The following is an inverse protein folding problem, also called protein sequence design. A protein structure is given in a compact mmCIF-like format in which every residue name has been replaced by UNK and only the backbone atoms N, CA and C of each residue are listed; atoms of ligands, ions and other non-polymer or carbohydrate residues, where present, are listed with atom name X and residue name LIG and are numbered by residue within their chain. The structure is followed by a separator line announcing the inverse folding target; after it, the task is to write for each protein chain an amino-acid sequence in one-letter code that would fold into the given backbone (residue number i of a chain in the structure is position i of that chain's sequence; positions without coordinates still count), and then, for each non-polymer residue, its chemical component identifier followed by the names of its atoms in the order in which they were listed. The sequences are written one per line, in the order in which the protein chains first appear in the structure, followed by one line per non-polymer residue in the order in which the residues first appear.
data_IF_001197525734
#
_entry.id   IF_001197525734
#
_cell.length_a   1.000
_cell.length_b   1.000
_cell.length_c   1.000
_cell.angle_alpha   90.00
_cell.angle_beta   90.00
_cell.angle_gamma   90.00
#
_symmetry.space_group_name_H-M   'P 1'
#
loop_
_entity.id
_entity.type
_entity.pdbx_description
1 polymer ?
#
# COMPACT_ATOMS: atom_id res chain seq x y z
N UNK A 1 27.91 19.92 19.57
CA UNK A 1 27.84 19.40 17.76
C UNK A 1 27.70 17.91 17.64
N UNK A 2 28.22 17.06 18.37
CA UNK A 2 27.90 15.94 18.41
C UNK A 2 26.87 15.38 18.71
N UNK A 3 25.51 15.80 19.74
CA UNK A 3 24.49 15.78 20.17
C UNK A 3 23.27 15.97 19.32
N UNK A 4 23.67 16.95 18.53
CA UNK A 4 23.19 17.67 17.27
C UNK A 4 22.80 16.91 16.01
N UNK A 5 24.09 15.93 15.72
CA UNK A 5 24.07 15.32 15.18
C UNK A 5 23.97 13.72 14.94
N UNK A 6 23.87 13.26 16.28
CA UNK A 6 22.99 11.97 16.83
C UNK A 6 21.86 12.26 16.84
N UNK A 7 20.87 12.88 17.11
CA UNK A 7 19.36 13.65 17.19
C UNK A 7 19.12 13.72 15.55
N UNK A 8 19.65 14.34 14.73
CA UNK A 8 19.57 14.36 13.36
C UNK A 8 19.42 12.97 12.54
N UNK A 9 20.82 11.91 12.85
CA UNK A 9 20.84 10.59 12.68
C UNK A 9 19.34 9.56 13.25
N UNK A 10 18.76 10.39 14.45
CA UNK A 10 17.91 9.01 14.72
C UNK A 10 16.86 9.55 13.99
N UNK A 11 16.41 10.77 13.74
CA UNK A 11 15.24 11.66 13.07
C UNK A 11 15.16 10.81 11.66
N UNK A 12 16.28 11.12 10.90
CA UNK A 12 16.35 10.40 9.41
C UNK A 12 16.26 8.76 9.59
N UNK A 13 16.41 7.76 10.70
CA UNK A 13 16.19 6.62 10.60
C UNK A 13 14.66 6.33 10.78
N UNK A 14 13.85 7.09 11.63
CA UNK A 14 12.42 7.01 12.24
C UNK A 14 11.73 7.39 10.79
N UNK A 15 11.99 8.63 10.35
CA UNK A 15 11.70 9.12 8.91
C UNK A 15 11.42 7.51 7.97
N UNK A 16 12.67 7.22 7.61
CA UNK A 16 12.91 6.11 6.54
C UNK A 16 12.16 4.88 7.34
N UNK A 17 12.11 4.50 8.27
CA UNK A 17 11.54 3.38 8.03
C UNK A 17 9.86 3.83 8.34
N UNK A 18 9.26 4.79 9.18
CA UNK A 18 8.25 5.14 8.74
C UNK A 18 7.89 5.12 7.44
N UNK A 19 8.69 5.53 6.39
CA UNK A 19 8.41 5.62 4.83
C UNK A 19 8.27 4.28 4.25
N UNK A 20 9.38 3.54 4.65
CA UNK A 20 9.39 2.82 4.41
C UNK A 20 8.86 1.15 4.60
N UNK A 21 7.74 1.47 5.96
CA UNK A 21 6.60 0.45 6.07
C UNK A 21 5.47 1.25 5.38
N UNK A 22 5.14 2.36 5.18
CA UNK A 22 4.68 2.99 4.58
C UNK A 22 4.07 2.15 3.12
N UNK A 23 5.66 2.41 2.69
CA UNK A 23 5.94 1.79 0.71
C UNK A 23 5.93 0.36 1.11
N UNK A 24 6.26 0.01 2.09
CA UNK A 24 5.80 -1.41 1.81
C UNK A 24 4.44 -2.08 1.80
N UNK A 25 3.38 -1.27 2.79
CA UNK A 25 1.95 -1.88 2.65
C UNK A 25 2.06 -1.21 0.92
N UNK A 26 1.97 -0.69 0.43
CA UNK A 26 1.08 -0.05 -0.74
C UNK A 26 1.84 -0.94 -1.71
N UNK A 27 3.10 -1.90 -1.64
CA UNK A 27 3.21 -3.08 -2.65
C UNK A 27 2.84 -4.32 -1.86
N UNK A 28 2.01 -4.42 -0.61
CA UNK A 28 1.40 -5.48 -0.30
C UNK A 28 0.22 -5.55 -0.71
N UNK A 29 -0.57 -4.07 -1.27
CA UNK A 29 -2.12 -4.14 -1.68
C UNK A 29 -2.10 -4.67 -3.07
N UNK A 30 -0.55 -4.70 -3.70
CA UNK A 30 -0.46 -5.29 -5.11
C UNK A 30 -1.12 -6.63 -5.34
N UNK A 31 -1.07 -6.89 -4.37
CA UNK A 31 -0.94 -8.92 -4.40
C UNK A 31 -2.23 -9.36 -3.22
N UNK A 32 -2.40 -8.35 -2.50
CA UNK A 32 -3.94 -8.56 -1.66
C UNK A 32 -5.25 -9.43 -2.53
N UNK A 33 -5.79 -8.86 -3.53
CA UNK A 33 -6.43 -9.55 -4.26
C UNK A 33 -5.87 -10.88 -4.63
N UNK A 34 -4.80 -11.06 -6.20
CA UNK A 34 -4.40 -12.17 -6.32
C UNK A 34 -4.33 -13.30 -5.67
N UNK A 35 -3.80 -12.63 -4.11
CA UNK A 35 -3.33 -13.88 -3.34
C UNK A 35 -4.75 -14.56 -2.58
N UNK A 36 -5.97 -13.94 -2.91
CA UNK A 36 -7.45 -14.94 -2.63
C UNK A 36 -8.32 -15.25 -3.14
N UNK A 37 -7.31 -15.39 -4.61
CA UNK A 37 -8.19 -16.00 -6.22
C UNK A 37 -8.62 -17.23 -5.67
N UNK A 38 -7.89 -18.08 -5.24
CA UNK A 38 -8.27 -19.27 -4.46
C UNK A 38 -10.00 -19.72 -3.82
N UNK A 39 -9.75 -18.38 -3.29
CA UNK A 39 -11.21 -17.97 -2.40
C UNK A 39 -12.40 -17.61 -3.52
N UNK A 40 -11.87 -16.84 -3.56
CA UNK A 40 -12.95 -15.69 -4.53
C UNK A 40 -13.57 -16.24 -5.62
N UNK A 41 -12.54 -16.74 -6.21
CA UNK A 41 -13.53 -17.37 -7.82
C UNK A 41 -14.13 -18.68 -7.41
N UNK A 42 -13.86 -19.65 -6.68
CA UNK A 42 -14.88 -20.29 -6.39
C UNK A 42 -16.59 -19.85 -6.08
N UNK A 43 -16.45 -18.62 -4.83
CA UNK A 43 -17.83 -18.17 -4.37
C UNK A 43 -18.05 -17.20 -5.43
N UNK A 44 -17.55 -16.78 -6.22
CA UNK A 44 -18.09 -15.62 -7.03
C UNK A 44 -18.49 -16.55 -8.56
N UNK A 45 -18.16 -17.60 -8.73
CA UNK A 45 -18.03 -17.98 -10.18
C UNK A 45 -17.26 -17.64 -11.34
N UNK A 46 -16.02 -17.30 -10.75
CA UNK A 46 -15.83 -16.30 -12.01
C UNK A 46 -14.16 -17.24 -12.70
N UNK A 47 -13.78 -16.63 -13.07
CA UNK A 47 -12.72 -17.19 -14.16
C UNK A 47 -11.38 -16.29 -13.96
N UNK A 48 -10.04 -16.85 -14.12
CA UNK A 48 -8.74 -15.87 -14.07
C UNK A 48 -8.87 -14.67 -15.01
N UNK A 49 -9.56 -15.03 -15.72
CA UNK A 49 -9.41 -13.94 -17.51
C UNK A 49 -10.18 -12.75 -15.99
N UNK A 50 -11.69 -13.29 -15.48
CA UNK A 50 -11.68 -12.08 -15.01
C UNK A 50 -11.43 -11.65 -13.90
N UNK A 51 -11.06 -11.96 -13.11
CA UNK A 51 -9.95 -11.56 -11.93
C UNK A 51 -8.89 -10.96 -12.72
N UNK A 52 -8.56 -10.86 -13.54
CA UNK A 52 -7.52 -10.11 -14.27
C UNK A 52 -7.89 -8.81 -14.54
N UNK A 53 -9.35 -8.50 -15.42
CA UNK A 53 -9.73 -7.66 -15.31
C UNK A 53 -9.92 -6.71 -14.37
N UNK A 54 -10.15 -7.61 -13.34
CA UNK A 54 -10.12 -6.56 -11.45
C UNK A 54 -8.94 -6.08 -11.26
N UNK A 55 -7.41 -6.91 -11.71
CA UNK A 55 -6.47 -6.32 -11.68
C UNK A 55 -6.01 -5.21 -12.32
N UNK A 56 -6.67 -5.47 -13.49
CA UNK A 56 -6.40 -4.55 -14.35
C UNK A 56 -6.95 -2.82 -14.16
N UNK A 57 -8.20 -3.03 -13.35
CA UNK A 57 -8.68 -1.61 -12.80
C UNK A 57 -7.81 -1.09 -12.00
N UNK A 58 -7.07 -1.91 -10.87
CA UNK A 58 -6.23 -1.47 -10.06
C UNK A 58 -4.60 -0.92 -10.60
N UNK A 59 -4.25 -1.68 -11.72
CA UNK A 59 -2.85 -0.73 -12.00
C UNK A 59 -3.62 0.03 -13.09
N UNK A 60 -4.67 0.48 -13.94
CA UNK A 60 -4.96 1.66 -14.87
C UNK A 60 -5.12 2.43 -13.38
N UNK A 61 -6.18 2.78 -12.32
CA UNK A 61 -6.48 3.80 -11.75
C UNK A 61 -4.68 4.23 -10.82
N UNK A 62 -4.16 3.03 -10.36
CA UNK A 62 -2.59 3.54 -9.61
C UNK A 62 -1.58 4.07 -10.95
N UNK A 63 -1.74 3.79 -12.17
CA UNK A 63 -0.69 4.28 -13.03
C UNK A 63 -1.55 5.35 -13.53
N UNK A 64 -2.51 5.75 -14.03
CA UNK A 64 -3.38 7.32 -13.97
C UNK A 64 -3.34 7.99 -12.91
N UNK A 65 -3.23 7.75 -11.91
CA UNK A 65 -3.35 8.55 -10.45
C UNK A 65 -1.51 9.10 -10.27
N UNK A 66 -0.69 8.20 -9.92
CA UNK A 66 0.59 8.43 -10.35
C UNK A 66 0.79 9.38 -11.05
N UNK A 67 0.68 9.24 -12.62
CA UNK A 67 0.80 10.42 -13.41
C UNK A 67 0.74 11.76 -12.86
N UNK A 68 -0.63 11.80 -11.89
CA UNK A 68 -1.58 13.22 -11.72
C UNK A 68 -0.85 13.28 -10.30
N UNK A 69 -0.27 12.60 -9.13
CA UNK A 69 -0.29 12.65 -7.87
C UNK A 69 1.47 13.50 -8.12
N UNK A 70 2.36 13.94 -8.48
CA UNK A 70 3.04 14.89 -8.61
C UNK A 70 2.43 16.43 -8.17
N UNK A 71 1.02 16.73 -9.41
CA UNK A 71 0.36 18.05 -8.72
C UNK A 71 -0.23 18.38 -7.63
N UNK A 72 -1.20 16.67 -6.80
CA UNK A 72 -1.73 16.78 -6.01
C UNK A 72 -0.51 16.84 -4.66
N UNK A 73 0.83 16.71 -4.76
CA UNK A 73 1.85 16.31 -3.71
C UNK A 73 2.59 18.00 -3.81
N UNK A 74 2.34 18.43 -5.16
CA UNK A 74 2.72 19.70 -4.92
C UNK A 74 1.68 20.93 -4.32
N UNK A 75 0.10 20.81 -4.78
CA UNK A 75 -0.90 21.73 -4.68
C UNK A 75 -1.06 21.14 -2.79
N UNK A 76 -1.20 20.02 -2.46
CA UNK A 76 -1.68 19.61 -0.95
C UNK A 76 -0.80 19.02 0.34
N UNK A 77 0.84 19.39 -0.65
CA UNK A 77 1.76 18.85 0.73
C UNK A 77 1.59 17.09 0.55
N UNK A 78 3.47 16.53 0.02
CA UNK A 78 3.46 15.55 0.54
C UNK A 78 2.89 14.31 1.68
N UNK A 79 2.63 14.78 3.07
CA UNK A 79 2.53 14.18 4.10
C UNK A 79 0.86 14.08 3.66
N UNK A 80 0.13 14.99 3.33
CA UNK A 80 -1.68 14.57 3.58
C UNK A 80 -1.82 13.91 2.11
N UNK A 81 -1.02 13.95 0.94
CA UNK A 81 -1.27 13.07 -0.17
C UNK A 81 -0.54 11.51 0.47
N UNK A 82 0.06 11.26 0.90
CA UNK A 82 0.71 9.62 2.08
C UNK A 82 -0.40 9.50 2.83
N UNK A 83 -1.00 10.26 4.07
CA UNK A 83 -1.59 9.48 4.55
C UNK A 83 -3.27 9.94 4.26
N UNK A 84 -3.82 10.24 3.05
CA UNK A 84 -4.49 9.99 2.17
C UNK A 84 -4.86 8.38 1.25
N UNK A 85 -3.29 8.47 0.44
CA UNK A 85 -3.08 7.10 0.08
C UNK A 85 -3.37 6.04 0.94
N UNK A 86 -2.95 5.67 2.07
CA UNK A 86 -2.96 4.77 3.51
C UNK A 86 -4.17 4.32 3.71
N UNK A 87 -5.39 5.93 3.80
CA UNK A 87 -6.35 5.56 4.22
C UNK A 87 -7.60 5.35 3.13
N UNK A 88 -6.89 5.44 2.05
CA UNK A 88 -7.78 4.66 0.41
C UNK A 88 -7.16 3.35 0.61
N UNK A 89 -5.73 2.98 0.77
CA UNK A 89 -5.54 1.10 0.59
C UNK A 89 -6.70 0.85 2.08
N UNK A 90 -6.79 1.35 3.50
CA UNK A 90 -7.09 0.58 4.48
C UNK A 90 -9.06 0.82 4.30
N UNK A 91 -9.67 1.55 3.22
CA UNK A 91 -10.79 1.45 2.68
C UNK A 91 -11.10 0.42 1.91
N UNK A 92 -10.09 0.31 1.14
CA UNK A 92 -10.18 -0.71 0.05
C UNK A 92 -10.22 -1.66 0.36
N UNK A 93 -9.19 -2.25 1.56
CA UNK A 93 -9.25 -3.49 2.31
C UNK A 93 -10.52 -4.10 3.25
N UNK A 94 -11.38 -2.64 3.40
CA UNK A 94 -12.67 -2.95 4.41
C UNK A 94 -13.47 -3.38 3.10
N UNK A 95 -13.85 -2.65 1.91
CA UNK A 95 -14.83 -2.81 1.12
C UNK A 95 -14.51 -3.62 0.70
N UNK A 96 -13.17 -4.71 0.51
CA UNK A 96 -13.44 -5.53 -0.50
C UNK A 96 -13.43 -6.79 0.57
N UNK A 97 -13.28 -6.32 1.70
CA UNK A 97 -13.94 -7.99 2.89
C UNK A 97 -15.79 -8.03 2.94
N UNK A 98 -15.94 -6.84 2.76
CA UNK A 98 -17.68 -6.24 2.86
C UNK A 98 -18.64 -6.66 1.00
N UNK A 99 -17.34 -7.58 0.16
CA UNK A 99 -18.00 -7.63 -1.08
C UNK A 99 -18.82 -8.81 -1.37
N UNK A 100 -19.95 -8.81 -2.04
CA UNK A 100 -20.61 -9.78 -1.87
C UNK A 100 -21.09 -10.32 -3.34
N UNK A 101 -20.54 -10.09 -4.30
CA UNK A 101 -20.33 -10.65 -5.80
C UNK A 101 -18.83 -10.03 -6.81
N UNK A 102 -18.75 -10.83 -7.54
CA UNK A 102 -17.46 -10.42 -8.34
C UNK A 102 -17.59 -8.56 -8.48
N UNK A 103 -18.72 -7.94 -8.86
CA UNK A 103 -18.82 -6.32 -9.19
C UNK A 103 -17.96 -5.58 -8.37
N UNK A 104 -18.45 -5.92 -6.97
CA UNK A 104 -17.66 -5.38 -5.24
C UNK A 104 -15.97 -5.18 -5.57
N UNK A 105 -15.62 -6.15 -6.24
CA UNK A 105 -13.93 -6.05 -6.36
C UNK A 105 -13.35 -5.02 -7.36
N UNK A 106 -14.14 -4.69 -8.37
CA UNK A 106 -13.91 -3.34 -9.03
C UNK A 106 -13.74 -1.94 -8.32
N UNK A 107 -14.68 -1.57 -7.46
CA UNK A 107 -14.26 -0.32 -6.26
C UNK A 107 -13.31 -1.26 -5.70
N UNK A 108 -13.37 -1.92 -4.93
CA UNK A 108 -12.41 -2.25 -3.96
C UNK A 108 -10.71 -1.91 -4.83
N UNK A 109 -10.81 -2.51 -5.57
CA UNK A 109 -9.52 -2.27 -6.92
C UNK A 109 -9.36 -1.14 -7.09
N UNK A 110 -10.29 -0.36 -7.62
CA UNK A 110 -10.07 1.39 -7.57
C UNK A 110 -9.67 2.13 -6.70
N UNK A 111 -10.08 1.85 -5.65
CA UNK A 111 -9.48 2.20 -4.61
C UNK A 111 -8.30 1.66 -4.36
N UNK A 112 -8.04 0.51 -4.18
CA UNK A 112 -6.84 0.08 -3.60
C UNK A 112 -5.64 1.08 -4.72
N UNK A 113 -5.84 0.81 -5.99
CA UNK A 113 -5.04 1.46 -6.92
C UNK A 113 -4.74 3.25 -6.71
N UNK A 114 -6.13 3.54 -6.53
CA UNK A 114 -5.74 5.18 -6.04
C UNK A 114 -5.00 5.41 -5.48
N UNK A 115 -5.21 4.72 -4.01
CA UNK A 115 -4.53 4.47 -2.54
C UNK A 115 -2.82 4.89 -3.11
N UNK A 116 -3.02 3.62 -4.18
CA UNK A 116 -1.30 3.15 -4.22
C UNK A 116 -0.94 4.08 -5.48
N UNK A 117 -1.57 5.05 -5.93
CA UNK A 117 -0.69 6.22 -6.84
C UNK A 117 0.23 6.86 -6.35
N UNK A 118 -0.18 7.33 -4.93
CA UNK A 118 0.50 8.43 -4.54
C UNK A 118 2.08 8.29 -3.48
N UNK A 119 2.25 7.23 -3.48
CA UNK A 119 3.31 6.73 -2.42
C UNK A 119 4.47 7.32 -2.99
N UNK A 120 5.28 6.86 -4.84
CA UNK A 120 6.27 7.45 -5.10
C UNK A 120 6.69 8.58 -5.35
N UNK A 121 5.42 9.51 -5.66
CA UNK A 121 6.05 11.03 -5.69
C UNK A 121 5.58 11.50 -4.31
N UNK A 122 4.74 11.34 -3.24
CA UNK A 122 5.28 11.61 -1.96
C UNK A 122 6.01 10.96 -0.94
N UNK A 123 6.34 10.21 -1.12
CA UNK A 123 7.24 9.63 0.06
C UNK A 123 8.83 10.41 -0.66
N UNK A 124 9.34 10.14 -1.94
CA UNK A 124 10.40 10.64 -2.99
C UNK A 124 11.00 12.51 -2.40
N UNK A 125 9.40 12.82 -2.43
CA UNK A 125 9.11 14.36 -2.06
C UNK A 125 9.79 14.84 -0.35
N UNK A 126 9.29 13.68 0.39
CA UNK A 126 9.68 13.70 1.63
C UNK A 126 11.18 13.64 2.09
N UNK A 127 11.56 12.12 1.52
CA UNK A 127 13.23 11.51 1.91
C UNK A 127 13.92 13.00 1.01
N UNK A 128 13.96 13.91 -0.21
CA UNK A 128 14.50 14.67 -0.85
C UNK A 128 14.50 16.10 0.21
N UNK A 129 13.84 15.65 0.79
CA UNK A 129 13.64 17.45 2.06
C UNK A 129 13.68 17.51 2.94
N UNK A 130 13.29 16.09 3.80
CA UNK A 130 13.70 15.63 5.11
C UNK A 130 14.77 14.71 5.66
N UNK A 131 15.44 13.67 4.68
CA UNK A 131 16.50 13.41 5.02
C UNK A 131 18.07 13.76 4.74
N UNK A 132 18.90 13.83 5.45
CA UNK A 132 20.47 14.34 5.35
C UNK A 132 21.22 13.92 4.01
N UNK A 133 21.64 15.06 3.18
CA UNK A 133 22.19 14.29 1.87
C UNK A 133 23.18 12.90 1.67
N UNK A 134 23.79 12.98 2.81
CA UNK A 134 24.99 11.89 2.80
C UNK A 134 23.88 10.29 2.82
N UNK A 135 22.67 10.60 3.68
CA UNK A 135 22.00 8.87 4.21
C UNK A 135 20.48 9.32 2.83
N UNK A 136 20.57 9.59 2.01
CA UNK A 136 19.85 10.03 0.80
C UNK A 136 19.67 8.51 0.12
N UNK A 137 21.20 7.98 -0.07
CA UNK A 137 21.32 6.55 -1.02
C UNK A 137 21.02 5.58 -0.06
N UNK A 138 20.65 5.43 1.02
CA UNK A 138 20.64 4.45 2.23
C UNK A 138 19.22 4.18 1.79
N UNK A 139 18.56 5.64 2.16
CA UNK A 139 17.12 5.88 2.38
C UNK A 139 16.40 5.35 0.91
N UNK A 140 16.92 5.42 -0.12
CA UNK A 140 15.84 5.14 -1.38
C UNK A 140 16.40 3.70 -1.42
N UNK A 141 17.79 2.66 -1.20
CA UNK A 141 17.75 1.49 -0.39
C UNK A 141 16.90 0.62 0.30
N UNK A 142 16.82 1.35 1.33
CA UNK A 142 16.01 0.17 2.20
C UNK A 142 14.71 0.96 1.79
N UNK A 143 13.66 1.84 1.27
CA UNK A 143 12.44 2.22 0.66
C UNK A 143 12.39 0.78 -0.49
N UNK A 144 13.03 0.79 -1.10
CA UNK A 144 13.01 -0.63 -2.70
C UNK A 144 12.55 -1.70 -1.87
N UNK A 145 13.86 -1.96 -0.63
CA UNK A 145 13.55 -3.31 -0.13
C UNK A 145 12.74 -3.95 0.55
N UNK A 146 12.03 -2.63 1.10
CA UNK A 146 10.61 -2.90 2.12
C UNK A 146 9.54 -3.13 0.95
N UNK A 147 9.38 -2.25 0.06
CA UNK A 147 8.66 -2.35 -0.81
C UNK A 147 8.53 -3.66 -1.60
N UNK A 148 10.01 -4.70 -1.18
CA UNK A 148 10.27 -5.82 -2.34
C UNK A 148 9.33 -6.64 -1.18
N UNK A 149 9.76 -6.64 0.09
CA UNK A 149 9.19 -7.23 1.81
C UNK A 149 7.37 -7.48 1.22
N UNK A 150 6.72 -6.15 1.24
CA UNK A 150 5.49 -5.72 1.02
C UNK A 150 4.70 -6.42 0.12
N UNK A 151 5.96 -6.69 -1.11
CA UNK A 151 5.38 -7.68 -2.10
C UNK A 151 5.46 -9.42 -1.76
N UNK A 152 6.09 -9.71 -1.26
CA UNK A 152 7.10 -11.16 -0.31
C UNK A 152 5.51 -11.66 0.78
N UNK A 153 4.98 -10.68 1.37
CA UNK A 153 4.70 -10.67 2.95
C UNK A 153 3.03 -11.13 2.15
N UNK A 154 2.66 -10.21 0.94
CA UNK A 154 1.25 -10.48 0.91
C UNK A 154 0.76 -11.60 0.84
N UNK A 155 1.28 -12.46 -0.10
CA UNK A 155 0.60 -13.62 -0.21
C UNK A 155 0.87 -14.79 0.96
N UNK A 156 1.76 -14.46 1.74
CA UNK A 156 2.35 -15.23 3.02
C UNK A 156 1.10 -14.99 4.13
N UNK A 157 0.39 -13.73 4.47
CA UNK A 157 -0.51 -13.01 5.47
C UNK A 157 -1.68 -13.27 4.95
N UNK A 158 -2.02 -12.95 3.57
CA UNK A 158 -3.15 -13.18 3.19
C UNK A 158 -3.80 -14.61 2.84
N UNK A 159 -2.94 -15.79 2.25
CA UNK A 159 -3.03 -17.05 2.78
C UNK A 159 -3.19 -17.95 3.89
N UNK A 160 -2.47 -17.40 5.05
CA UNK A 160 -2.13 -17.72 6.22
C UNK A 160 -3.98 -17.24 6.81
N UNK A 161 -3.84 -16.04 6.88
CA UNK A 161 -4.69 -15.25 7.61
C UNK A 161 -6.63 -16.08 6.84
N UNK A 162 -6.62 -16.35 5.51
CA UNK A 162 -7.48 -16.89 5.26
C UNK A 162 -7.77 -18.48 5.34
N UNK A 163 -6.86 -19.38 5.42
CA UNK A 163 -6.48 -20.51 6.14
C UNK A 163 -6.88 -20.39 7.37
N UNK A 164 -6.78 -20.06 8.29
CA UNK A 164 -6.46 -19.82 9.40
C UNK A 164 -8.05 -19.61 10.19
N UNK A 165 -8.82 -18.56 9.21
CA UNK A 165 -10.19 -18.01 9.92
C UNK A 165 -10.72 -19.03 8.81
N UNK A 166 -10.74 -19.67 7.55
CA UNK A 166 -12.11 -20.15 6.88
C UNK A 166 -12.55 -19.01 5.81
N UNK A 167 -12.23 -17.68 6.41
CA UNK A 167 -12.52 -17.00 5.13
C UNK A 167 -11.33 -15.79 4.67
N UNK A 168 -11.20 -15.53 3.55
CA UNK A 168 -10.93 -14.67 2.77
C UNK A 168 -11.15 -12.75 3.07
N UNK A 169 -12.58 -13.08 3.40
CA UNK A 169 -13.13 -11.76 3.94
C UNK A 169 -12.23 -11.33 5.10
N UNK A 170 -12.37 -11.70 5.87
CA UNK A 170 -11.42 -11.76 7.56
C UNK A 170 -10.25 -11.35 6.74
N UNK A 171 -9.86 -12.20 6.01
CA UNK A 171 -7.62 -11.69 5.57
C UNK A 171 -7.85 -10.31 4.72
N UNK A 172 -9.20 -10.03 3.74
CA UNK A 172 -9.15 -8.92 3.22
C UNK A 172 -9.26 -7.33 4.43
N UNK A 173 -10.34 -7.83 5.48
CA UNK A 173 -10.27 -7.21 6.62
C UNK A 173 -8.77 -6.96 7.19
N UNK A 174 -8.29 -8.01 7.71
CA UNK A 174 -6.79 -7.35 8.30
C UNK A 174 -6.11 -7.08 7.57
N UNK A 175 -5.92 -6.53 5.82
CA UNK A 175 -4.93 -5.47 5.38
C UNK A 175 -5.84 -4.47 5.71
N UNK A 176 -7.13 -4.50 5.58
CA UNK A 176 -7.50 -3.09 6.17
C UNK A 176 -7.07 -2.30 7.49
N UNK A 177 -7.55 -3.27 8.45
CA UNK A 177 -7.22 -3.11 9.52
C UNK A 177 -5.44 -2.60 10.28
N UNK A 178 -4.58 -3.28 9.17
CA UNK A 178 -2.91 -3.27 9.44
C UNK A 178 -2.72 -1.53 8.80
N UNK A 179 -3.59 -1.51 7.28
CA UNK A 179 -3.61 -0.04 6.69
C UNK A 179 -3.70 1.19 7.88
N UNK A 180 -5.12 0.73 8.99
CA UNK A 180 -5.51 1.77 9.91
C UNK A 180 -4.37 2.04 10.64
N UNK A 181 -3.47 0.81 11.03
CA UNK A 181 -2.80 0.73 12.20
C UNK A 181 -1.39 1.81 11.95
N UNK A 182 -0.87 1.28 10.24
CA UNK A 182 0.00 2.32 9.18
C UNK A 182 -0.47 3.98 9.90
N UNK A 183 -1.66 3.90 9.63
CA UNK A 183 -1.78 5.38 9.23
C UNK A 183 -2.33 6.25 10.77
N UNK A 184 -1.89 5.51 11.58
CA UNK A 184 -2.25 6.12 13.07
C UNK A 184 -0.98 6.13 13.87
N UNK A 185 0.33 5.62 13.27
CA UNK A 185 1.75 5.48 13.30
C UNK A 185 2.63 6.51 12.98
#
# INVERSE_FOLDING_TARGET
MAESAAQTRRQDILLITLLGVAHGLSHFFHLVIPSLFAWIMPEFGTSFAQMGSVMTVFFITSSLGQAASGVLVDRFGARICLYAGVALLASAGLLLAGAQGYAWLFPAAALAGLGNSVFHPADYSIMNRAVHGDRLPFAFSIHSIVGNIGWALAPVMMVAAASATGSWRAAAASAGVVSILVLLA
#
